data_IF_993106228632
#
_entry.id   IF_993106228632
#
_cell.length_a   1.000
_cell.length_b   1.000
_cell.length_c   1.000
_cell.angle_alpha   90.00
_cell.angle_beta   90.00
_cell.angle_gamma   90.00
#
_symmetry.space_group_name_H-M   'P 1'
#
loop_
_entity.id
_entity.type
_entity.pdbx_description
1 polymer ?
#
# COMPACT_ATOMS: atom_id res chain seq x y z
N UNK A 1 -26.50 1.76 8.91
CA UNK A 1 -25.88 1.02 7.54
C UNK A 1 -26.03 2.36 6.35
N UNK A 2 -26.98 2.84 6.28
CA UNK A 2 -27.53 4.19 5.49
C UNK A 2 -26.21 5.24 5.43
N UNK A 3 -26.33 5.91 6.66
CA UNK A 3 -25.26 7.25 7.38
C UNK A 3 -23.76 6.26 6.56
N UNK A 4 -23.41 5.49 7.24
CA UNK A 4 -21.85 4.90 6.71
C UNK A 4 -21.83 5.14 4.77
N UNK A 5 -22.82 4.70 3.85
CA UNK A 5 -22.97 4.58 2.45
C UNK A 5 -23.16 5.89 2.19
N UNK A 6 -23.87 7.14 2.71
CA UNK A 6 -23.75 8.49 2.46
C UNK A 6 -22.24 9.20 2.44
N UNK A 7 -21.67 8.70 3.50
CA UNK A 7 -20.85 9.82 4.21
C UNK A 7 -19.32 8.92 3.13
N UNK A 8 -19.24 7.81 2.38
CA UNK A 8 -18.65 7.00 1.57
C UNK A 8 -18.66 7.73 0.09
N UNK A 9 -20.33 7.53 -0.32
CA UNK A 9 -20.37 8.25 -1.47
C UNK A 9 -20.37 9.86 -1.64
N UNK A 10 -20.51 10.47 -0.49
CA UNK A 10 -20.16 12.20 -0.05
C UNK A 10 -18.65 11.81 -0.57
N UNK A 11 -17.64 11.15 -0.09
CA UNK A 11 -16.22 11.32 -0.03
C UNK A 11 -15.80 10.85 -1.38
N UNK A 12 -16.27 9.86 -2.10
CA UNK A 12 -15.41 9.61 -3.34
C UNK A 12 -16.03 10.68 -4.28
N UNK A 13 -17.50 11.26 -4.15
CA UNK A 13 -17.82 12.43 -5.29
C UNK A 13 -16.43 13.41 -4.53
N UNK A 14 -16.14 13.70 -3.55
CA UNK A 14 -15.30 14.75 -3.25
C UNK A 14 -14.06 14.53 -4.08
N UNK A 15 -13.59 13.39 -4.43
CA UNK A 15 -12.32 13.04 -4.51
C UNK A 15 -12.21 12.82 -5.91
N UNK A 16 -13.74 12.72 -6.58
CA UNK A 16 -13.77 12.90 -8.64
C UNK A 16 -13.94 14.45 -8.82
N UNK A 17 -14.33 15.38 -7.69
CA UNK A 17 -14.41 16.55 -8.18
C UNK A 17 -12.61 17.28 -7.64
N UNK A 18 -12.14 16.69 -6.67
CA UNK A 18 -10.73 17.21 -7.06
C UNK A 18 -9.69 16.31 -7.55
N UNK A 19 -10.23 15.46 -8.20
CA UNK A 19 -9.31 15.37 -9.07
C UNK A 19 -9.32 15.95 -10.83
N UNK A 20 -10.84 16.51 -10.91
CA UNK A 20 -11.50 17.15 -11.95
C UNK A 20 -10.85 18.40 -12.04
N UNK A 21 -10.64 19.30 -10.90
CA UNK A 21 -9.79 20.06 -10.44
C UNK A 21 -8.38 20.23 -10.68
N UNK A 22 -8.21 19.39 -10.18
CA UNK A 22 -6.37 19.26 -10.40
C UNK A 22 -5.80 19.02 -12.45
N UNK A 23 -7.09 18.32 -12.40
CA UNK A 23 -6.80 17.83 -13.67
C UNK A 23 -7.22 19.52 -14.84
N UNK A 24 -7.25 20.44 -14.41
CA UNK A 24 -7.15 21.88 -15.10
C UNK A 24 -5.62 22.19 -15.12
N UNK A 25 -4.90 22.30 -14.81
CA UNK A 25 -3.65 23.05 -14.51
C UNK A 25 -2.58 22.14 -15.56
N UNK A 26 -2.43 21.25 -15.58
CA UNK A 26 -1.97 20.00 -16.10
C UNK A 26 -2.21 19.68 -18.17
N UNK A 27 -1.79 21.42 -18.48
CA UNK A 27 -2.10 20.86 -20.13
C UNK A 27 -1.36 19.64 -20.84
N UNK A 28 -1.43 19.02 -20.74
CA UNK A 28 -1.05 17.81 -21.87
C UNK A 28 -1.67 16.34 -21.67
N UNK A 29 -2.34 16.15 -23.10
CA UNK A 29 -2.82 14.86 -23.02
C UNK A 29 -4.34 14.23 -23.30
N UNK A 30 -5.42 15.36 -23.43
CA UNK A 30 -6.75 15.14 -23.08
C UNK A 30 -7.37 13.87 -23.53
N UNK A 31 -7.21 13.11 -24.44
CA UNK A 31 -8.19 12.48 -25.64
C UNK A 31 -8.23 11.30 -24.77
N UNK A 32 -7.89 10.50 -24.18
CA UNK A 32 -8.03 9.08 -23.18
C UNK A 32 -8.55 8.92 -22.24
N UNK A 33 -8.66 9.48 -20.82
CA UNK A 33 -9.25 9.32 -19.59
C UNK A 33 -10.60 9.94 -19.69
N UNK A 34 -10.63 10.98 -20.15
CA UNK A 34 -12.30 11.39 -20.00
C UNK A 34 -13.61 10.43 -21.06
N UNK A 35 -13.08 10.13 -22.04
CA UNK A 35 -13.74 8.98 -22.82
C UNK A 35 -14.20 8.05 -22.10
N UNK A 36 -13.69 7.40 -21.45
CA UNK A 36 -14.03 6.22 -20.95
C UNK A 36 -15.07 6.19 -19.69
N UNK A 37 -14.71 7.67 -18.58
CA UNK A 37 -16.03 8.08 -17.67
C UNK A 37 -16.73 8.60 -18.00
N UNK A 38 -17.29 9.13 -19.31
CA UNK A 38 -18.42 9.60 -19.87
C UNK A 38 -19.75 7.89 -20.16
N UNK A 39 -18.41 7.39 -20.86
CA UNK A 39 -19.16 5.90 -21.48
C UNK A 39 -19.75 5.04 -19.96
N UNK A 40 -19.21 4.74 -19.13
CA UNK A 40 -19.60 4.51 -17.71
C UNK A 40 -20.62 5.20 -17.22
N UNK A 41 -21.11 6.34 -17.24
CA UNK A 41 -22.11 7.44 -16.88
C UNK A 41 -23.27 7.04 -17.67
N UNK A 42 -23.31 7.09 -18.86
CA UNK A 42 -23.98 6.75 -19.70
C UNK A 42 -24.78 5.57 -19.87
N UNK A 43 -24.03 4.22 -19.81
CA UNK A 43 -23.89 3.24 -19.47
C UNK A 43 -25.11 3.05 -18.05
N UNK A 44 -24.75 3.27 -17.12
CA UNK A 44 -25.32 3.74 -15.78
C UNK A 44 -27.04 4.57 -16.26
N UNK A 45 -27.27 5.68 -16.51
CA UNK A 45 -28.02 6.19 -16.82
C UNK A 45 -29.46 5.54 -18.11
N UNK A 46 -29.20 4.61 -19.00
CA UNK A 46 -29.94 3.91 -19.96
C UNK A 46 -30.52 2.60 -19.14
N UNK A 47 -30.33 1.86 -18.29
CA UNK A 47 -31.13 1.27 -17.53
C UNK A 47 -31.58 1.08 -16.54
N UNK A 48 -32.10 2.42 -16.54
CA UNK A 48 -33.27 2.87 -15.19
C UNK A 48 -34.86 2.80 -16.00
N UNK A 49 -34.82 2.75 -17.30
CA UNK A 49 -36.07 3.04 -17.98
C UNK A 49 -37.00 1.41 -18.58
N UNK A 50 -36.52 0.31 -18.06
CA UNK A 50 -37.32 -0.62 -18.36
C UNK A 50 -37.49 -1.63 -17.25
N UNK A 51 -38.08 -1.47 -16.24
CA UNK A 51 -38.51 -3.19 -15.36
C UNK A 51 -39.88 -2.54 -14.89
N UNK A 52 -40.78 -3.53 -14.91
CA UNK A 52 -42.29 -3.10 -14.45
C UNK A 52 -42.01 -3.73 -13.02
N UNK A 53 -42.58 -2.86 -12.06
CA UNK A 53 -43.50 -3.58 -11.22
C UNK A 53 -44.51 -4.76 -11.02
N UNK A 54 -44.01 -6.17 -10.74
CA UNK A 54 -45.44 -6.73 -10.13
C UNK A 54 -45.26 -7.52 -9.14
N UNK A 55 -45.85 -7.78 -8.11
CA UNK A 55 -46.34 -8.12 -6.46
C UNK A 55 -46.95 -9.41 -6.93
N UNK A 56 -46.62 -10.20 -5.85
CA UNK A 56 -47.88 -11.67 -5.95
C UNK A 56 -46.87 -12.96 -5.64
N UNK A 57 -46.67 -13.39 -4.58
CA UNK A 57 -47.76 -14.51 -4.00
C UNK A 57 -47.81 -15.70 -3.55
N UNK A 58 -47.07 -16.42 -2.79
CA UNK A 58 -47.55 -18.27 -2.60
C UNK A 58 -47.48 -18.84 -4.07
N UNK A 59 -46.59 -20.35 -4.09
CA UNK A 59 -46.94 -21.65 -3.90
C UNK A 59 -46.93 -22.46 -2.85
N UNK A 60 -47.55 -23.44 -2.53
CA UNK A 60 -47.76 -24.52 -1.66
C UNK A 60 -47.97 -25.44 -2.54
N UNK A 61 -47.48 -26.53 -1.81
CA UNK A 61 -47.49 -27.90 -2.29
C UNK A 61 -47.81 -29.01 -3.31
N UNK A 62 -47.25 -29.96 -3.37
CA UNK A 62 -47.61 -31.13 -3.92
C UNK A 62 -47.86 -31.46 -5.47
N UNK A 63 -47.25 -33.39 -5.90
CA UNK A 63 -47.00 -33.99 -5.51
C UNK A 63 -47.09 -35.33 -6.81
N UNK A 64 -46.12 -36.31 -6.77
CA UNK A 64 -46.31 -37.29 -7.83
C UNK A 64 -46.22 -37.18 -9.19
N UNK A 65 -45.45 -38.39 -9.61
CA UNK A 65 -44.95 -39.31 -9.64
C UNK A 65 -43.74 -39.57 -10.70
N UNK A 66 -43.01 -40.62 -11.44
CA UNK A 66 -42.57 -41.82 -10.89
C UNK A 66 -41.54 -42.20 -11.29
N UNK A 67 -40.06 -43.15 -10.65
CA UNK A 67 -40.03 -44.60 -10.40
C UNK A 67 -38.55 -44.56 -11.29
N UNK A 68 -37.37 -45.26 -10.81
CA UNK A 68 -36.90 -46.19 -9.75
C UNK A 68 -35.70 -46.46 -9.64
N UNK A 69 -35.16 -47.11 -7.71
CA UNK A 69 -34.61 -47.67 -7.27
C UNK A 69 -33.09 -47.74 -7.59
N UNK A 70 -32.33 -47.57 -6.28
CA UNK A 70 -31.99 -48.65 -5.66
C UNK A 70 -31.36 -47.62 -4.00
N UNK A 71 -31.68 -48.87 -3.54
CA UNK A 71 -31.47 -49.10 -1.59
C UNK A 71 -29.96 -49.09 -1.10
N UNK A 72 -29.24 -48.23 -0.40
CA UNK A 72 -28.38 -48.96 0.52
C UNK A 72 -28.70 -47.91 1.82
N UNK A 73 -29.22 -48.25 2.68
CA UNK A 73 -28.93 -48.06 3.64
C UNK A 73 -27.47 -48.61 4.92
N UNK A 74 -26.77 -48.05 5.26
CA UNK A 74 -25.86 -48.31 6.04
C UNK A 74 -25.20 -46.67 6.90
N UNK A 75 -26.05 -47.30 7.94
CA UNK A 75 -24.97 -46.34 9.73
C UNK A 75 -24.80 -45.11 9.12
N UNK A 76 -25.77 -43.99 9.93
CA UNK A 76 -25.37 -42.87 10.56
C UNK A 76 -25.27 -43.12 11.99
N UNK A 77 -23.88 -43.22 12.79
CA UNK A 77 -24.05 -43.61 13.95
C UNK A 77 -22.78 -43.52 14.62
N UNK A 78 -21.68 -42.96 13.47
CA UNK A 78 -20.17 -43.14 14.38
C UNK A 78 -19.40 -41.38 13.89
N UNK A 79 -19.81 -40.50 13.99
CA UNK A 79 -19.45 -39.12 13.46
C UNK A 79 -19.17 -38.32 14.52
N UNK A 80 -19.56 -38.87 15.91
CA UNK A 80 -19.76 -37.73 17.28
C UNK A 80 -18.40 -37.48 17.76
N UNK A 81 -17.46 -38.80 17.77
CA UNK A 81 -16.77 -39.31 19.36
C UNK A 81 -15.22 -38.86 19.26
N UNK A 82 -14.83 -38.06 18.36
CA UNK A 82 -13.52 -37.84 18.00
C UNK A 82 -13.52 -36.28 17.74
N UNK A 83 -14.14 -35.35 18.27
CA UNK A 83 -14.19 -33.88 18.01
C UNK A 83 -13.72 -33.11 19.37
N UNK A 84 -13.75 -34.06 20.67
CA UNK A 84 -13.20 -33.16 22.06
C UNK A 84 -12.14 -33.00 22.52
N UNK A 85 -11.06 -33.39 21.76
CA UNK A 85 -9.60 -33.24 22.37
C UNK A 85 -8.41 -32.54 21.27
N UNK A 86 -9.41 -31.75 20.74
CA UNK A 86 -8.06 -30.55 19.89
C UNK A 86 -8.42 -29.71 20.30
N UNK A 87 -8.94 -29.02 22.03
CA UNK A 87 -8.03 -27.68 22.23
C UNK A 87 -6.71 -27.54 21.81
N UNK A 88 -6.54 -26.08 21.35
CA UNK A 88 -5.19 -25.55 20.58
C UNK A 88 -4.65 -26.51 19.07
N UNK A 89 -4.64 -25.36 18.50
CA UNK A 89 -3.77 -25.20 17.51
C UNK A 89 -3.96 -25.25 16.02
N UNK A 90 -5.32 -26.15 15.67
CA UNK A 90 -5.77 -25.99 14.12
C UNK A 90 -5.81 -24.65 13.42
N UNK A 91 -6.57 -23.76 14.38
CA UNK A 91 -7.17 -22.67 13.43
C UNK A 91 -6.09 -21.10 13.39
N UNK A 92 -4.77 -21.68 14.04
CA UNK A 92 -3.52 -20.81 13.92
C UNK A 92 -2.73 -20.95 12.97
N UNK A 93 -2.97 -21.85 12.15
CA UNK A 93 -1.86 -22.10 11.02
C UNK A 93 -1.72 -21.23 9.80
N UNK A 94 -2.71 -19.91 9.80
CA UNK A 94 -2.29 -18.86 8.51
C UNK A 94 -2.15 -18.02 9.43
N UNK A 95 -2.22 -17.40 10.94
CA UNK A 95 -1.69 -15.96 11.45
C UNK A 95 -1.00 -15.70 11.17
N UNK A 96 0.19 -16.56 11.42
CA UNK A 96 1.75 -16.04 10.96
C UNK A 96 1.85 -15.91 9.61
N UNK A 97 1.37 -16.60 8.48
CA UNK A 97 1.56 -16.22 7.56
C UNK A 97 0.91 -15.10 6.83
N UNK A 98 -0.88 -14.94 7.38
CA UNK A 98 -1.03 -13.45 7.12
C UNK A 98 0.02 -12.49 7.70
N UNK A 99 0.47 -12.15 8.94
CA UNK A 99 0.89 -11.27 9.52
C UNK A 99 2.19 -10.94 8.89
N UNK A 100 2.95 -12.26 8.18
CA UNK A 100 4.18 -12.24 6.72
C UNK A 100 3.41 -11.52 5.32
N UNK A 101 2.54 -11.72 4.93
CA UNK A 101 1.79 -11.05 3.98
C UNK A 101 1.64 -9.97 3.50
N UNK A 102 0.88 -9.43 5.21
CA UNK A 102 0.62 -8.10 5.31
C UNK A 102 2.06 -7.13 5.47
N UNK A 103 2.94 -7.96 6.44
CA UNK A 103 4.62 -7.02 6.45
C UNK A 103 4.98 -6.61 5.37
N UNK A 104 4.94 -7.95 4.18
CA UNK A 104 5.02 -8.09 2.71
C UNK A 104 4.75 -6.97 2.31
N UNK A 105 3.41 -6.90 2.42
CA UNK A 105 2.59 -5.71 1.54
C UNK A 105 2.97 -4.46 1.40
N UNK A 106 3.35 -3.54 3.30
CA UNK A 106 4.17 -2.82 4.08
C UNK A 106 5.19 -2.28 3.14
N UNK A 107 6.21 -3.26 3.23
CA UNK A 107 7.27 -3.36 2.61
C UNK A 107 7.44 -3.17 1.50
N UNK A 108 6.66 -3.04 -0.02
CA UNK A 108 6.13 -3.37 -1.45
C UNK A 108 6.05 -1.82 -1.25
N UNK A 109 4.77 -1.58 -0.23
CA UNK A 109 4.14 0.08 -0.71
C UNK A 109 5.35 1.20 -0.19
N UNK A 110 6.03 0.92 1.29
CA UNK A 110 6.80 1.98 1.16
C UNK A 110 8.08 1.99 0.06
N UNK A 111 8.38 0.80 -0.31
CA UNK A 111 9.01 0.66 -1.21
C UNK A 111 9.10 1.53 -2.42
N UNK A 112 7.28 1.74 -3.35
CA UNK A 112 7.00 2.20 -4.12
C UNK A 112 6.93 4.22 -3.89
N UNK A 113 6.32 3.87 -2.60
CA UNK A 113 6.39 5.53 -2.46
C UNK A 113 7.73 6.03 -2.30
N UNK A 114 8.98 5.27 -1.64
CA UNK A 114 9.92 5.86 -1.51
C UNK A 114 10.82 6.24 -2.74
N UNK A 115 10.56 5.00 -3.70
CA UNK A 115 10.99 4.91 -4.98
C UNK A 115 10.37 6.55 -6.03
N UNK A 116 8.86 6.59 -5.69
CA UNK A 116 8.45 7.80 -6.73
C UNK A 116 8.73 9.04 -5.69
N UNK A 117 8.92 9.22 -4.55
CA UNK A 117 9.38 10.46 -3.95
C UNK A 117 10.73 10.75 -4.51
N UNK A 118 11.43 9.52 -4.54
CA UNK A 118 13.01 10.19 -4.91
C UNK A 118 14.00 9.94 -5.96
N UNK A 119 12.63 10.05 -7.12
CA UNK A 119 12.85 9.19 -8.44
C UNK A 119 14.10 10.52 -9.05
N UNK A 120 13.66 11.70 -8.76
CA UNK A 120 14.34 13.10 -9.45
C UNK A 120 15.80 12.90 -8.87
N UNK A 121 15.69 12.61 -7.67
CA UNK A 121 17.28 12.51 -6.43
C UNK A 121 18.01 11.50 -6.83
N UNK A 122 17.53 10.53 -7.34
CA UNK A 122 18.36 8.68 -7.56
C UNK A 122 18.00 7.44 -7.37
N UNK A 123 18.39 6.47 -7.15
CA UNK A 123 17.91 5.02 -7.26
C UNK A 123 17.63 4.70 -5.69
N UNK A 124 16.29 4.73 -5.23
CA UNK A 124 15.52 3.49 -4.06
C UNK A 124 16.33 2.29 -4.45
N UNK A 125 16.88 1.52 -3.77
CA UNK A 125 17.08 0.11 -3.48
C UNK A 125 16.49 -0.60 -2.15
N UNK A 126 15.73 -1.54 -1.69
CA UNK A 126 15.33 -2.32 -0.51
C UNK A 126 16.36 -3.58 -0.19
N UNK A 127 17.07 -3.77 0.69
CA UNK A 127 17.73 -5.23 0.78
C UNK A 127 17.09 -6.01 2.23
N UNK A 128 16.04 -6.87 1.72
CA UNK A 128 15.41 -7.71 2.78
C UNK A 128 16.35 -8.14 3.97
N UNK A 129 17.53 -8.52 3.72
CA UNK A 129 18.40 -8.87 4.83
C UNK A 129 18.38 -8.18 6.10
N UNK A 130 18.58 -6.98 5.60
CA UNK A 130 19.00 -6.04 6.61
C UNK A 130 18.21 -5.02 7.26
N UNK A 131 17.09 -5.26 6.41
CA UNK A 131 15.55 -4.40 6.41
C UNK A 131 16.00 -2.95 6.01
N UNK A 132 16.82 -2.89 4.86
CA UNK A 132 17.39 -1.26 4.63
C UNK A 132 17.15 -1.32 3.30
N UNK A 133 16.12 0.03 3.40
CA UNK A 133 16.12 0.78 2.16
C UNK A 133 17.40 2.09 1.80
N UNK A 134 18.36 1.99 0.75
CA UNK A 134 18.95 2.57 0.02
C UNK A 134 18.50 3.56 -1.15
N UNK A 135 18.77 4.44 -0.72
CA UNK A 135 18.91 5.92 -1.86
C UNK A 135 20.15 6.24 -2.31
N UNK A 136 20.48 5.81 -3.30
CA UNK A 136 21.71 6.57 -3.93
C UNK A 136 21.26 8.21 -4.89
N UNK A 137 22.16 8.72 -4.50
CA UNK A 137 21.85 10.29 -5.00
C UNK A 137 22.76 10.30 -5.96
N UNK A 138 22.58 10.56 -7.53
CA UNK A 138 23.07 11.07 -8.51
C UNK A 138 23.49 11.95 -8.82
N UNK A 139 22.35 13.07 -8.33
CA UNK A 139 22.57 14.60 -8.76
C UNK A 139 23.56 15.01 -8.45
N UNK A 140 24.33 16.06 -9.58
CA UNK A 140 25.77 16.29 -8.98
C UNK A 140 25.63 17.25 -8.53
N UNK A 141 24.85 17.75 -8.70
CA UNK A 141 25.19 19.57 -7.54
C UNK A 141 25.14 19.53 -5.99
N UNK A 142 23.75 17.75 -5.57
CA UNK A 142 23.90 17.10 -4.40
C UNK A 142 25.73 16.35 -4.22
N UNK A 143 26.39 15.70 -5.17
CA UNK A 143 26.82 15.23 -4.91
C UNK A 143 28.62 16.44 -4.73
N UNK A 144 27.96 17.45 -5.52
CA UNK A 144 29.49 18.90 -4.61
C UNK A 144 29.92 19.11 -3.77
N UNK A 145 28.05 19.52 -3.35
CA UNK A 145 27.82 19.66 -2.01
C UNK A 145 28.22 18.82 -0.98
N UNK A 146 28.04 17.25 -1.20
CA UNK A 146 28.73 16.23 -0.04
C UNK A 146 30.31 16.12 -0.08
N UNK A 147 30.87 16.37 -1.62
CA UNK A 147 32.54 16.49 -1.34
C UNK A 147 32.84 17.84 -0.45
N UNK A 148 32.37 19.01 -0.75
CA UNK A 148 32.58 20.29 0.20
C UNK A 148 32.19 20.08 1.47
N UNK A 149 31.27 19.31 2.15
CA UNK A 149 31.04 18.56 3.45
C UNK A 149 32.51 17.87 3.99
N UNK A 150 32.66 17.24 3.02
CA UNK A 150 33.46 16.18 3.74
C UNK A 150 34.88 16.51 3.63
N UNK A 151 35.21 17.90 2.91
CA UNK A 151 36.51 18.66 3.03
C UNK A 151 36.26 19.31 4.42
N UNK A 152 35.21 20.15 4.49
CA UNK A 152 34.45 21.15 5.39
C UNK A 152 33.37 20.84 6.15
N UNK A 153 33.60 19.92 7.02
CA UNK A 153 32.44 19.78 7.80
C UNK A 153 31.76 20.78 8.84
N UNK A 154 32.51 21.55 9.36
CA UNK A 154 31.68 22.76 10.20
C UNK A 154 30.85 23.36 9.46
N UNK A 155 31.20 23.42 7.89
CA UNK A 155 30.37 24.51 6.98
C UNK A 155 28.99 23.65 6.63
N UNK A 156 28.58 22.90 6.99
CA UNK A 156 27.31 22.12 6.70
C UNK A 156 25.41 23.07 6.51
N UNK A 157 26.27 24.02 7.59
CA UNK A 157 24.97 25.06 7.44
C UNK A 157 24.78 26.17 6.35
N UNK A 158 26.02 26.51 5.55
CA UNK A 158 25.85 26.90 4.29
C UNK A 158 25.51 26.34 3.44
N UNK A 159 25.09 24.81 3.04
CA UNK A 159 24.73 23.94 2.15
C UNK A 159 23.28 23.39 2.61
N UNK A 160 23.02 23.78 4.25
CA UNK A 160 21.86 23.26 4.08
C UNK A 160 21.76 21.83 4.51
N UNK A 161 22.95 21.46 5.14
CA UNK A 161 22.75 20.24 5.48
C UNK A 161 21.83 19.56 6.72
N UNK A 162 22.02 20.59 7.79
CA UNK A 162 20.93 19.95 8.72
C UNK A 162 18.99 20.07 8.25
N UNK A 163 18.68 20.81 7.28
CA UNK A 163 17.96 20.45 6.79
C UNK A 163 17.72 19.25 5.71
N UNK A 164 18.53 18.89 5.38
CA UNK A 164 18.71 17.35 4.52
C UNK A 164 18.84 16.17 5.63
N UNK A 165 19.26 16.48 6.55
CA UNK A 165 19.56 15.28 8.04
C UNK A 165 18.18 15.07 8.49
N UNK A 166 17.31 16.44 8.38
CA UNK A 166 15.88 16.97 8.88
C UNK A 166 14.61 15.81 8.03
N UNK A 167 14.90 16.55 7.11
CA UNK A 167 13.90 15.60 6.27
C UNK A 167 14.46 14.07 5.92
N UNK A 168 15.39 13.58 5.69
CA UNK A 168 15.66 12.35 5.97
C UNK A 168 15.43 11.86 7.13
N UNK A 169 15.38 11.94 8.60
CA UNK A 169 14.71 12.10 9.62
C UNK A 169 13.65 11.62 9.77
N UNK A 170 12.59 12.21 8.87
CA UNK A 170 11.09 12.81 9.38
C UNK A 170 10.52 10.98 8.22
N UNK A 171 11.59 11.19 6.93
CA UNK A 171 11.54 9.55 6.19
C UNK A 171 11.65 8.47 6.92
N UNK A 172 12.72 8.97 7.95
CA UNK A 172 12.83 7.47 8.38
C UNK A 172 12.07 7.01 9.46
N UNK A 173 10.95 8.35 9.87
CA UNK A 173 10.29 8.16 11.09
C UNK A 173 8.62 7.74 10.32
N UNK A 174 8.73 8.54 8.98
CA UNK A 174 7.18 7.32 8.69
C UNK A 174 7.59 6.14 7.76
N UNK A 175 8.75 5.64 7.93
CA UNK A 175 9.04 4.50 7.74
C UNK A 175 8.74 3.83 8.56
N UNK A 176 9.22 3.90 9.75
CA UNK A 176 8.73 3.39 11.52
C UNK A 176 7.08 3.26 11.41
N UNK A 177 6.95 4.12 11.21
CA UNK A 177 5.65 4.88 11.38
C UNK A 177 4.32 3.79 10.21
N UNK A 178 4.66 3.20 9.37
CA UNK A 178 3.83 2.74 8.18
C UNK A 178 4.34 0.89 8.15
N UNK A 179 5.70 1.09 8.60
CA UNK A 179 6.18 -0.74 8.07
C UNK A 179 6.54 -1.39 9.32
N UNK A 180 6.62 -0.16 10.79
CA UNK A 180 7.13 -0.94 11.99
C UNK A 180 8.60 -0.11 12.52
N UNK A 181 9.20 -0.91 13.49
CA UNK A 181 10.47 -0.68 14.04
C UNK A 181 11.61 -2.04 13.31
N UNK A 182 12.82 -1.81 13.38
CA UNK A 182 14.20 -2.32 13.06
C UNK A 182 14.58 -2.02 11.46
N UNK A 183 13.85 -1.07 10.62
CA UNK A 183 14.12 -0.43 9.43
C UNK A 183 15.21 0.50 9.16
N UNK A 184 15.96 0.52 8.25
CA UNK A 184 17.27 1.39 8.36
C UNK A 184 16.84 2.30 6.92
N UNK A 185 17.28 3.51 6.84
CA UNK A 185 16.67 4.37 5.65
C UNK A 185 18.25 4.92 5.73
N UNK A 186 19.26 4.62 4.50
CA UNK A 186 20.49 4.96 4.27
C UNK A 186 20.67 5.83 2.87
N UNK A 187 21.41 6.91 2.80
CA UNK A 187 21.60 7.58 2.02
C UNK A 187 23.41 7.33 1.54
N UNK A 188 23.19 7.14 0.43
CA UNK A 188 24.30 6.87 -0.18
C UNK A 188 24.61 8.06 -1.58
N UNK A 189 26.37 9.11 -1.80
CA UNK A 189 26.24 9.92 -2.97
C UNK A 189 27.56 8.65 -3.82
N UNK A 190 26.89 8.92 -5.28
CA UNK A 190 28.14 9.08 -5.81
C UNK A 190 29.45 9.26 -5.65
N UNK A 191 29.57 10.43 -5.62
CA UNK A 191 30.96 11.08 -5.14
C UNK A 191 32.02 10.80 -4.10
N UNK A 192 31.24 10.39 -3.02
CA UNK A 192 32.18 10.01 -1.84
C UNK A 192 33.08 8.84 -1.29
N UNK A 193 33.84 8.57 -1.03
CA UNK A 193 34.94 7.27 -1.12
C UNK A 193 34.41 6.20 0.15
N UNK A 194 33.60 7.19 0.54
CA UNK A 194 33.23 5.95 1.96
C UNK A 194 31.27 6.55 1.37
N UNK A 195 30.68 5.68 0.51
CA UNK A 195 29.54 5.68 -0.04
C UNK A 195 28.66 6.07 0.94
N UNK A 196 28.17 6.03 1.75
CA UNK A 196 26.80 6.35 3.19
C UNK A 196 27.70 7.32 3.86
N UNK A 197 26.93 8.70 2.84
CA UNK A 197 26.46 10.13 3.86
C UNK A 197 25.89 9.80 5.17
N UNK A 198 24.79 9.21 5.23
CA UNK A 198 23.68 9.35 5.78
C UNK A 198 22.73 7.56 6.22
N UNK A 199 22.90 7.48 7.21
CA UNK A 199 22.16 6.41 8.37
C UNK A 199 21.19 6.99 9.38
N UNK A 200 20.19 6.11 9.24
CA UNK A 200 19.13 6.39 10.40
C UNK A 200 18.34 5.19 10.37
N UNK A 201 18.47 4.62 11.19
CA UNK A 201 17.02 3.76 12.30
C UNK A 201 16.11 4.29 13.15
N UNK A 202 14.82 3.73 12.31
CA UNK A 202 13.58 4.16 13.44
C UNK A 202 13.61 5.65 13.65
N UNK A 203 13.98 6.75 12.93
CA UNK A 203 13.61 7.84 12.71
C UNK A 203 15.02 8.29 13.68
N UNK A 204 15.87 7.73 14.05
CA UNK A 204 17.33 8.08 14.66
C UNK A 204 18.42 8.27 13.78
N UNK A 205 19.47 9.19 13.95
CA UNK A 205 20.61 9.29 13.34
C UNK A 205 21.40 8.25 13.76
N UNK A 206 21.97 7.21 13.21
CA UNK A 206 23.46 6.68 13.53
C UNK A 206 24.45 6.85 13.16
N UNK A 207 24.35 7.40 11.32
CA UNK A 207 25.75 7.88 11.16
C UNK A 207 25.35 8.94 10.33
N UNK A 208 26.36 10.24 10.36
CA UNK A 208 26.18 11.52 9.65
C UNK A 208 27.98 11.82 9.18
N UNK A 209 27.74 11.89 8.21
CA UNK A 209 28.90 12.69 7.42
C UNK A 209 29.55 13.85 7.91
N UNK A 210 28.67 14.83 8.95
CA UNK A 210 29.23 15.71 9.16
C UNK A 210 28.50 15.80 10.45
N UNK A 211 29.45 15.37 11.48
CA UNK A 211 29.37 15.31 12.82
C UNK A 211 29.64 16.72 13.69
#
# INVERSE_FOLDING_TARGET
MALFIAIMAGIVLLLAIFKLVLNLQEGEGWRIPTGLAVIAVLIMGLSIWKLPFWSGHDQTSNSVSSQSSTSAKTSAKDFSANFSDQKDSVFDGGKADRAKAEQTLKVQQMSKQLRETYADLGQVTYTATTKTWTLTITDKDFNKAVTYLSQNPGEGQKIKWPSFVTNMTKTSQSIQKNVGSGYTWQIKSSAASDSIILRLKDGKVTQNLAK
#
